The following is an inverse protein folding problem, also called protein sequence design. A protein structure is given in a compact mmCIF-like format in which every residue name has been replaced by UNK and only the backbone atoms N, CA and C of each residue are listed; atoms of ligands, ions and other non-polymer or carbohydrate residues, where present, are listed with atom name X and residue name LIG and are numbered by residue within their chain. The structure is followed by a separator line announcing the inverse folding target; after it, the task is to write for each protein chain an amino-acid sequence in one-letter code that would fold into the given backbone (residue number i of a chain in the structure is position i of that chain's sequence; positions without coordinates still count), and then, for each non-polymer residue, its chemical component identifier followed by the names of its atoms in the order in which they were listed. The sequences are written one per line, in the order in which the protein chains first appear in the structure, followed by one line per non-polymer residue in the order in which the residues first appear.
data_IF_711127398173
#
_entry.id   IF_711127398173
#
_cell.length_a   1.000
_cell.length_b   1.000
_cell.length_c   1.000
_cell.angle_alpha   90.00
_cell.angle_beta   90.00
_cell.angle_gamma   90.00
#
_symmetry.space_group_name_H-M   'P 1'
#
loop_
_entity.id
_entity.type
_entity.pdbx_description
1 polymer ?
#
# COMPACT_ATOMS: atom_id res chain seq x y z
N UNK A 1 37.80 -53.49 -12.46
CA UNK A 1 37.03 -52.64 -11.14
C UNK A 1 35.69 -51.75 -11.69
N UNK A 2 34.78 -52.64 -11.17
CA UNK A 2 33.14 -52.52 -11.30
C UNK A 2 32.71 -51.33 -10.63
N UNK A 3 31.96 -50.51 -11.47
CA UNK A 3 31.29 -49.41 -10.15
C UNK A 3 30.13 -49.56 -10.31
N UNK A 4 29.44 -50.06 -9.23
CA UNK A 4 28.03 -50.43 -9.34
C UNK A 4 27.21 -49.32 -8.73
N UNK A 5 26.11 -49.26 -9.81
CA UNK A 5 24.67 -48.17 -10.00
C UNK A 5 24.48 -47.53 -8.41
N UNK A 6 24.48 -46.56 -8.63
CA UNK A 6 23.15 -45.58 -7.01
C UNK A 6 22.74 -44.97 -7.47
N UNK A 7 21.28 -45.33 -8.05
CA UNK A 7 20.17 -44.32 -8.29
C UNK A 7 19.87 -43.83 -7.29
N UNK A 8 19.75 -42.23 -7.51
CA UNK A 8 19.17 -41.26 -6.42
C UNK A 8 18.32 -40.73 -7.25
N UNK A 9 17.10 -41.37 -6.91
CA UNK A 9 15.74 -41.01 -7.04
C UNK A 9 15.52 -39.54 -6.63
N UNK A 10 15.68 -38.44 -6.66
CA UNK A 10 15.39 -37.06 -6.59
C UNK A 10 14.03 -36.92 -6.69
N UNK A 11 12.63 -37.19 -5.64
CA UNK A 11 11.92 -36.52 -4.94
C UNK A 11 11.30 -35.37 -4.89
N UNK A 12 11.61 -34.83 -6.46
CA UNK A 12 11.33 -33.41 -6.19
C UNK A 12 10.04 -32.98 -5.56
N UNK A 13 9.41 -32.57 -5.14
CA UNK A 13 8.59 -31.96 -3.93
C UNK A 13 8.50 -30.35 -4.45
N UNK A 14 7.97 -30.65 -5.34
CA UNK A 14 7.38 -29.15 -6.28
C UNK A 14 6.10 -28.45 -5.10
N UNK A 15 6.88 -27.74 -4.11
CA UNK A 15 6.25 -26.87 -3.19
C UNK A 15 5.62 -26.11 -4.29
N UNK A 16 4.08 -26.46 -4.49
CA UNK A 16 3.16 -25.39 -4.75
C UNK A 16 2.68 -24.52 -3.93
N UNK A 17 3.78 -23.65 -3.82
CA UNK A 17 3.17 -22.65 -3.15
C UNK A 17 1.64 -21.46 -3.53
N UNK A 18 0.85 -22.09 -2.93
CA UNK A 18 -0.78 -21.67 -3.42
C UNK A 18 -0.29 -20.07 -3.53
N UNK A 19 -0.26 -19.56 -4.39
CA UNK A 19 -0.22 -17.74 -4.49
C UNK A 19 -2.17 -17.59 -4.16
N UNK A 20 -1.92 -17.15 -2.75
CA UNK A 20 -3.60 -16.64 -2.28
C UNK A 20 -3.43 -15.36 -3.17
N UNK A 21 -4.05 -14.88 -3.74
CA UNK A 21 -4.55 -13.86 -3.87
C UNK A 21 -4.76 -12.58 -3.17
N UNK A 22 -3.53 -12.47 -2.63
CA UNK A 22 -3.25 -11.31 -1.04
C UNK A 22 -4.29 -10.30 -1.98
N UNK A 23 -5.87 -10.12 -1.30
CA UNK A 23 -6.64 -8.71 -1.47
C UNK A 23 -5.07 -7.74 -1.39
N UNK A 24 -4.86 -7.26 -2.50
CA UNK A 24 -4.16 -6.12 -2.25
C UNK A 24 -4.31 -4.89 -1.49
N UNK A 25 -4.32 -4.22 -0.18
CA UNK A 25 -4.78 -3.69 0.53
C UNK A 25 -3.73 -2.09 0.48
N UNK A 26 -4.61 -0.62 0.43
CA UNK A 26 -3.87 0.27 0.13
C UNK A 26 -3.95 1.16 1.78
N UNK A 27 -2.70 1.32 2.36
CA UNK A 27 -2.85 2.26 3.77
C UNK A 27 -3.00 3.69 3.15
N UNK A 28 -3.71 4.59 3.67
CA UNK A 28 -3.74 6.00 4.04
C UNK A 28 -3.10 6.62 5.09
N UNK A 29 -2.13 8.04 5.26
CA UNK A 29 -2.28 8.20 6.37
C UNK A 29 -1.29 9.20 6.30
N UNK A 30 -0.76 10.11 7.16
CA UNK A 30 -0.21 11.80 6.98
C UNK A 30 1.21 11.67 7.49
N UNK A 31 1.87 12.62 6.83
CA UNK A 31 3.64 12.49 7.50
C UNK A 31 3.94 14.10 7.14
N UNK A 32 4.99 14.72 8.05
CA UNK A 32 5.68 15.69 7.97
C UNK A 32 6.53 15.69 7.22
N UNK A 33 6.52 16.74 5.43
CA UNK A 33 7.51 16.39 4.97
C UNK A 33 8.79 17.64 5.13
N UNK A 34 9.90 17.11 4.82
CA UNK A 34 11.04 18.09 5.41
C UNK A 34 11.37 18.97 4.30
N UNK A 35 10.83 18.85 3.09
CA UNK A 35 11.03 19.77 2.42
C UNK A 35 9.94 21.36 2.39
N UNK A 36 9.11 21.18 2.81
CA UNK A 36 7.79 22.29 2.84
C UNK A 36 7.45 22.71 4.77
N UNK A 37 8.22 21.56 5.37
CA UNK A 37 7.57 21.57 6.91
C UNK A 37 6.40 21.28 7.27
N UNK A 38 5.30 21.06 6.23
CA UNK A 38 3.90 20.68 6.17
C UNK A 38 3.71 18.97 6.42
N UNK A 39 2.47 18.74 7.47
CA UNK A 39 1.68 17.37 6.54
C UNK A 39 1.07 17.29 5.35
N UNK A 40 1.95 15.81 4.79
CA UNK A 40 1.21 15.69 3.35
C UNK A 40 0.29 13.95 3.38
N UNK A 41 -0.42 14.18 2.80
CA UNK A 41 -1.40 12.58 2.57
C UNK A 41 -0.12 11.69 2.56
N UNK A 42 0.01 10.54 2.52
CA UNK A 42 1.05 9.53 2.07
C UNK A 42 0.04 8.16 2.10
N UNK A 43 0.05 7.41 1.10
CA UNK A 43 -0.22 5.95 0.50
C UNK A 43 0.86 4.92 0.87
N UNK A 44 0.35 3.88 1.32
CA UNK A 44 1.57 2.59 0.68
C UNK A 44 0.67 1.49 0.61
N UNK A 45 1.65 0.49 0.63
CA UNK A 45 1.07 -1.14 0.44
C UNK A 45 0.35 -1.84 1.87
N UNK A 46 -0.27 -1.95 2.33
CA UNK A 46 -0.90 -1.90 3.95
C UNK A 46 0.12 -3.25 4.23
N UNK A 47 0.39 -3.75 5.30
CA UNK A 47 1.42 -5.03 5.70
C UNK A 47 2.88 -4.56 4.74
N UNK A 48 3.25 -3.52 4.03
CA UNK A 48 4.67 -3.36 4.00
C UNK A 48 5.37 -2.12 4.33
N UNK A 49 6.88 -2.01 3.94
CA UNK A 49 6.96 -0.64 4.96
C UNK A 49 6.90 0.35 4.33
N UNK A 50 6.02 1.14 5.09
CA UNK A 50 5.75 2.46 4.81
C UNK A 50 6.97 3.52 4.00
N UNK A 51 8.11 3.23 5.19
CA UNK A 51 9.21 4.66 4.45
C UNK A 51 10.23 3.44 4.40
N UNK A 52 10.78 3.95 2.86
CA UNK A 52 10.83 5.27 2.59
C UNK A 52 9.80 4.50 1.51
N UNK A 53 9.02 3.95 1.55
CA UNK A 53 8.14 3.53 -0.19
C UNK A 53 6.67 3.90 -0.39
N UNK A 54 6.54 4.92 1.00
CA UNK A 54 4.70 5.74 0.49
C UNK A 54 5.19 6.55 -0.77
N UNK A 55 4.41 6.90 -1.08
CA UNK A 55 3.69 8.17 -2.17
C UNK A 55 3.54 8.61 -1.05
N UNK A 56 3.82 10.12 -1.33
CA UNK A 56 3.30 11.42 -0.88
C UNK A 56 2.06 11.79 -1.86
N UNK A 57 0.86 12.59 -1.58
CA UNK A 57 0.29 13.24 -2.77
C UNK A 57 -0.01 14.53 -2.55
N UNK A 58 -0.56 15.01 -1.47
CA UNK A 58 -0.97 16.66 -0.83
C UNK A 58 -0.91 16.91 0.40
N UNK A 59 -1.18 18.26 0.27
CA UNK A 59 -1.03 18.61 1.79
C UNK A 59 -2.28 18.06 2.52
N UNK A 60 -1.80 18.04 3.92
CA UNK A 60 -3.19 17.30 4.40
C UNK A 60 -4.32 18.60 4.94
N UNK A 61 -3.78 19.66 4.44
CA UNK A 61 -5.35 20.86 4.27
C UNK A 61 -5.80 20.36 2.85
N UNK A 62 -5.58 19.86 1.83
CA UNK A 62 -6.47 19.62 0.83
C UNK A 62 -6.70 18.23 0.22
N UNK A 63 -7.69 17.99 -0.34
CA UNK A 63 -8.42 16.63 -0.22
C UNK A 63 -7.68 15.31 -1.13
N UNK A 64 -6.99 14.70 -0.50
CA UNK A 64 -6.33 13.50 -0.87
C UNK A 64 -7.05 12.49 -2.42
N UNK A 65 -8.22 13.24 -2.54
CA UNK A 65 -9.13 12.73 -3.89
C UNK A 65 -8.74 13.19 -5.11
N UNK A 66 -8.76 12.53 -5.87
CA UNK A 66 -8.91 12.58 -7.42
C UNK A 66 -7.34 12.73 -7.76
N UNK A 67 -6.21 13.07 -6.85
CA UNK A 67 -5.24 12.72 -6.93
C UNK A 67 -4.66 10.78 -7.63
N UNK A 68 -4.22 10.82 -8.89
CA UNK A 68 -3.55 9.72 -8.90
C UNK A 68 -1.91 9.34 -8.92
N UNK A 69 -1.68 8.25 -8.06
CA UNK A 69 -0.93 7.73 -7.56
C UNK A 69 -0.09 5.89 -7.99
N UNK A 70 0.80 6.11 -7.84
CA UNK A 70 1.32 4.61 -8.10
C UNK A 70 2.35 3.95 -7.04
N UNK A 71 1.88 2.52 -6.83
CA UNK A 71 2.39 1.88 -5.70
C UNK A 71 2.54 0.01 -6.55
N UNK A 72 4.39 0.61 -6.94
CA UNK A 72 4.81 -0.38 -7.51
C UNK A 72 4.45 -0.17 -9.08
N UNK A 73 3.37 -1.13 -9.94
CA UNK A 73 3.13 -0.86 -11.80
C UNK A 73 1.88 -0.29 -11.49
N UNK A 74 1.26 -0.66 -10.39
CA UNK A 74 -0.19 -0.29 -10.51
C UNK A 74 -0.69 1.22 -9.93
N UNK A 75 -1.37 1.92 -10.55
CA UNK A 75 -2.28 2.79 -10.39
C UNK A 75 -3.18 3.52 -9.85
N UNK A 76 -3.57 3.88 -8.52
CA UNK A 76 -5.05 4.35 -8.14
C UNK A 76 -5.04 5.71 -7.72
N UNK A 77 -6.38 6.06 -7.43
CA UNK A 77 -7.20 7.33 -7.37
C UNK A 77 -7.79 7.51 -6.27
N UNK A 78 -7.52 7.88 -5.28
CA UNK A 78 -8.41 7.86 -3.93
C UNK A 78 -9.93 8.43 -4.28
N UNK A 79 -11.13 8.43 -4.16
CA UNK A 79 -12.59 8.66 -3.97
C UNK A 79 -13.45 9.19 -2.51
N UNK A 80 -14.24 9.86 -2.78
CA UNK A 80 -15.24 9.95 -1.48
C UNK A 80 -15.08 10.73 -0.70
N UNK A 81 -13.80 11.18 -0.47
CA UNK A 81 -13.38 12.55 0.50
C UNK A 81 -14.16 13.42 0.89
N UNK A 82 -15.13 13.80 2.34
CA UNK A 82 -15.76 14.86 2.63
C UNK A 82 -15.11 15.69 2.85
N UNK A 83 -15.15 17.05 1.82
CA UNK A 83 -14.48 18.41 2.05
C UNK A 83 -12.47 18.05 2.08
N UNK A 84 -11.90 19.24 2.03
CA UNK A 84 -10.67 19.49 1.67
C UNK A 84 -9.75 18.79 2.99
N UNK A 85 -10.01 18.26 3.76
CA UNK A 85 -9.43 17.08 4.68
C UNK A 85 -9.98 16.07 4.82
N UNK A 86 -11.04 15.76 4.50
CA UNK A 86 -11.86 14.35 4.51
C UNK A 86 -11.25 13.26 4.04
N UNK A 87 -11.31 12.33 4.88
CA UNK A 87 -10.38 10.77 4.78
C UNK A 87 -10.91 9.74 3.59
N UNK A 88 -10.47 9.63 2.54
CA UNK A 88 -11.54 8.57 1.35
C UNK A 88 -12.41 7.93 1.74
N UNK A 89 -13.32 7.67 0.97
CA UNK A 89 -14.01 6.05 1.39
C UNK A 89 -13.99 5.26 0.45
N UNK A 90 -13.17 5.79 -0.72
CA UNK A 90 -13.14 4.54 -1.77
C UNK A 90 -11.84 4.67 -2.41
N UNK A 91 -11.69 3.58 -3.68
CA UNK A 91 -10.66 3.42 -4.24
C UNK A 91 -10.89 3.14 -5.69
N UNK A 92 -10.07 3.32 -6.49
CA UNK A 92 -10.83 3.62 -7.85
C UNK A 92 -9.01 2.64 -8.77
N UNK A 93 -9.10 2.37 -9.57
CA UNK A 93 -8.24 1.87 -10.50
C UNK A 93 -7.70 3.03 -12.05
N UNK A 94 -6.86 2.69 -12.32
CA UNK A 94 -6.61 3.62 -13.79
C UNK A 94 -7.67 3.88 -14.03
N UNK A 95 -8.56 2.76 -15.15
CA UNK A 95 -9.62 3.26 -15.65
C UNK A 95 -10.89 4.09 -15.21
N UNK A 96 -10.90 4.35 -13.71
CA UNK A 96 -11.79 5.39 -12.81
C UNK A 96 -12.50 4.65 -12.22
N UNK A 97 -12.56 2.84 -12.74
CA UNK A 97 -13.43 2.18 -11.63
C UNK A 97 -13.33 2.23 -10.45
N UNK A 98 -14.87 1.49 -9.77
CA UNK A 98 -14.13 1.84 -8.37
C UNK A 98 -14.35 -0.18 -7.82
N UNK A 99 -12.74 0.00 -7.08
CA UNK A 99 -11.84 -1.26 -6.80
C UNK A 99 -12.15 -1.82 -5.33
N UNK A 100 -12.38 -1.09 -4.99
CA UNK A 100 -12.58 -1.04 -2.92
C UNK A 100 -12.79 0.28 -2.50
N UNK A 101 -13.38 -0.15 -0.97
CA UNK A 101 -13.78 0.65 0.22
C UNK A 101 -12.81 1.06 1.43
N UNK A 102 -12.75 2.37 2.01
CA UNK A 102 -12.42 2.54 2.64
C UNK A 102 -12.76 2.72 4.03
N UNK A 103 -11.50 2.39 5.10
CA UNK A 103 -11.88 3.04 6.54
C UNK A 103 -11.10 3.39 7.08
N UNK A 104 -11.22 4.35 8.07
CA UNK A 104 -10.60 5.77 8.60
C UNK A 104 -11.05 5.83 9.79
N UNK A 105 -10.32 4.33 10.64
CA UNK A 105 -10.67 3.63 11.82
C UNK A 105 -9.16 3.33 12.30
N UNK A 106 -8.02 4.23 11.93
CA UNK A 106 -7.25 3.77 12.31
C UNK A 106 -6.12 5.36 12.71
N UNK A 107 -5.30 5.30 13.83
CA UNK A 107 -4.59 6.28 14.31
C UNK A 107 -3.08 5.90 14.40
N UNK A 108 -2.77 4.77 14.16
CA UNK A 108 -1.53 4.05 14.72
C UNK A 108 0.02 5.07 13.78
N UNK A 109 1.42 5.31 14.71
CA UNK A 109 2.16 5.96 14.93
C UNK A 109 3.11 4.71 14.04
N UNK A 110 3.67 4.95 12.74
CA UNK A 110 4.60 4.20 12.07
C UNK A 110 5.82 4.93 12.60
N UNK A 111 6.60 4.22 12.96
CA UNK A 111 8.26 5.08 13.22
C UNK A 111 9.00 4.88 12.18
N UNK A 112 9.59 6.05 11.67
CA UNK A 112 10.27 5.95 10.11
C UNK A 112 11.55 6.45 10.93
N UNK A 113 12.63 6.05 10.21
CA UNK A 113 13.80 6.65 10.46
C UNK A 113 14.67 6.71 9.66
N UNK A 114 16.26 7.19 9.50
CA UNK A 114 16.95 7.65 8.18
C UNK A 114 16.64 9.11 7.95
N UNK A 115 16.32 10.02 9.13
CA UNK A 115 15.64 11.55 8.88
C UNK A 115 14.06 11.64 8.01
N UNK A 116 13.79 10.61 7.76
CA UNK A 116 12.13 10.97 7.69
C UNK A 116 11.36 10.94 9.08
N UNK A 117 10.46 11.80 8.77
CA UNK A 117 9.32 12.12 9.99
C UNK A 117 8.62 10.63 10.07
N UNK A 118 7.60 10.49 11.25
CA UNK A 118 6.78 9.29 11.50
C UNK A 118 5.63 9.43 11.00
N UNK A 119 5.45 8.76 10.44
CA UNK A 119 4.18 8.51 9.96
C UNK A 119 2.77 7.97 10.85
N UNK A 120 1.25 9.11 10.64
CA UNK A 120 -0.02 8.56 11.21
C UNK A 120 -0.55 7.82 10.29
N UNK A 121 -0.82 6.55 10.76
CA UNK A 121 -2.20 5.95 9.95
C UNK A 121 -2.96 6.36 10.26
N UNK A 122 -4.14 6.17 8.69
CA UNK A 122 -5.71 6.76 9.19
C UNK A 122 -6.30 5.93 9.27
N UNK A 123 -5.78 5.30 8.11
CA UNK A 123 -7.29 4.07 7.25
C UNK A 123 -6.40 3.02 6.05
N UNK A 124 -7.50 2.31 5.60
CA UNK A 124 -6.83 1.57 4.88
C UNK A 124 -7.95 1.17 3.87
N UNK A 125 -7.29 1.07 2.40
CA UNK A 125 -8.50 0.40 1.41
C UNK A 125 -8.59 -1.12 1.06
N UNK A 126 -9.29 -1.50 0.96
CA UNK A 126 -9.48 -3.00 0.88
C UNK A 126 -9.97 -3.11 -0.72
N UNK A 127 -9.15 -3.45 -1.26
CA UNK A 127 -9.59 -4.13 -2.85
C UNK A 127 -10.21 -5.29 -2.92
N UNK A 128 -11.07 -4.77 -3.28
CA UNK A 128 -12.26 -6.55 -3.49
C UNK A 128 -11.99 -6.58 -5.11
N UNK A 129 -10.88 -7.38 -5.58
CA UNK A 129 -10.35 -8.08 -6.75
C UNK A 129 -11.93 -8.84 -6.77
N UNK A 130 -13.03 -8.98 -7.77
CA UNK A 130 -13.93 -9.80 -8.23
C UNK A 130 -13.42 -10.45 -9.78
#
# INVERSE_FOLDING_TARGET
MQFTIGSLAFLGIAAFSSIANAQQAVAFGQQLQNNDQTNHWVTWVEGQHACPGMQVLDVLTESPCGQPFSLGEVQYTLTGCSGDSGAPTAILDSGGLQIGGCSANDNDKINCHDGLHDIIKHGVCEIVSG
#
